data_IF_458267491555
#
_entry.id   IF_458267491555
#
_cell.length_a   1.000
_cell.length_b   1.000
_cell.length_c   1.000
_cell.angle_alpha   90.00
_cell.angle_beta   90.00
_cell.angle_gamma   90.00
#
_symmetry.space_group_name_H-M   'P 1'
#
loop_
_entity.id
_entity.type
_entity.pdbx_description
1 polymer ?
#
# COMPACT_ATOMS: atom_id res chain seq x y z
N UNK A 1 -17.44 2.41 -6.63
CA UNK A 1 -16.13 2.71 -6.68
C UNK A 1 -16.08 2.87 -5.26
N UNK A 2 -14.80 3.08 -4.82
CA UNK A 2 -15.03 3.36 -3.20
C UNK A 2 -14.25 4.72 -3.41
N UNK A 3 -14.28 6.18 -2.41
CA UNK A 3 -13.71 6.75 -1.94
C UNK A 3 -12.68 7.26 -1.30
N UNK A 4 -11.60 7.61 -1.24
CA UNK A 4 -10.22 7.83 -0.88
C UNK A 4 -10.41 8.76 0.67
N UNK A 5 -10.38 8.22 1.78
CA UNK A 5 -10.43 8.95 2.82
C UNK A 5 -9.43 9.65 3.28
N UNK A 6 -9.62 11.12 3.85
CA UNK A 6 -8.64 11.66 4.10
C UNK A 6 -8.55 12.45 5.46
N UNK A 7 -7.04 12.56 5.51
CA UNK A 7 -6.35 12.68 6.38
C UNK A 7 -7.01 13.39 7.86
N UNK A 8 -6.91 12.40 9.05
CA UNK A 8 -8.25 12.81 10.40
C UNK A 8 -9.52 12.24 10.38
N UNK A 9 -9.30 10.99 9.10
CA UNK A 9 -10.11 9.86 9.78
C UNK A 9 -9.59 8.64 10.36
N UNK A 10 -9.77 8.86 11.65
CA UNK A 10 -9.67 7.78 12.46
C UNK A 10 -9.31 6.21 11.85
N UNK A 11 -9.65 5.84 10.60
CA UNK A 11 -9.03 4.30 10.28
C UNK A 11 -7.34 4.53 9.53
N UNK A 12 -7.07 5.66 9.21
CA UNK A 12 -5.95 5.94 8.53
C UNK A 12 -4.23 5.88 10.41
N UNK A 13 -4.98 5.69 10.85
CA UNK A 13 -4.47 6.23 12.29
C UNK A 13 -4.29 4.88 13.08
N UNK A 14 -5.42 3.57 12.98
CA UNK A 14 -5.57 1.93 13.25
C UNK A 14 -4.54 1.11 12.52
N UNK A 15 -4.23 0.26 13.42
CA UNK A 15 -3.16 -0.97 12.82
C UNK A 15 -4.41 -1.86 11.99
N UNK A 16 -4.59 -1.76 10.53
CA UNK A 16 -5.31 -2.67 9.77
C UNK A 16 -5.37 -4.26 10.31
N UNK A 17 -6.45 -5.32 10.47
CA UNK A 17 -6.27 -6.82 10.82
C UNK A 17 -6.34 -7.55 9.57
N UNK A 18 -5.77 -8.26 9.48
CA UNK A 18 -5.28 -9.23 9.02
C UNK A 18 -6.48 -10.17 8.08
N UNK A 19 -6.21 -10.42 6.85
CA UNK A 19 -7.26 -11.05 6.33
C UNK A 19 -7.17 -12.27 6.47
N UNK A 20 -8.49 -12.79 6.44
CA UNK A 20 -8.56 -14.34 6.98
C UNK A 20 -9.43 -15.22 5.62
N UNK A 21 -10.05 -14.78 4.62
CA UNK A 21 -10.80 -14.99 3.83
C UNK A 21 -10.49 -14.81 2.82
N UNK A 22 -10.24 -15.58 1.71
CA UNK A 22 -10.10 -15.35 0.13
C UNK A 22 -11.14 -15.65 -0.34
N UNK A 23 -11.64 -15.03 -1.48
CA UNK A 23 -13.00 -15.01 -2.69
C UNK A 23 -13.28 -14.00 -3.24
N UNK A 24 -14.44 -13.77 -3.61
CA UNK A 24 -15.16 -13.06 -4.47
C UNK A 24 -15.22 -11.54 -3.84
N UNK A 25 -15.71 -11.54 -2.69
CA UNK A 25 -15.82 -10.46 -1.81
C UNK A 25 -14.09 -9.87 -1.58
N UNK A 26 -13.11 -10.23 -2.04
CA UNK A 26 -11.76 -9.68 -1.43
C UNK A 26 -11.08 -9.40 -2.67
N UNK A 27 -11.55 -10.11 -3.97
CA UNK A 27 -11.46 -9.68 -5.22
C UNK A 27 -12.01 -8.71 -5.59
N UNK A 28 -13.10 -8.54 -5.35
CA UNK A 28 -13.93 -7.16 -5.72
C UNK A 28 -13.74 -5.90 -5.04
N UNK A 29 -13.39 -5.95 -3.80
CA UNK A 29 -12.05 -5.29 -2.97
C UNK A 29 -11.04 -4.54 -3.37
N UNK A 30 -10.11 -5.21 -3.72
CA UNK A 30 -9.02 -5.28 -4.88
C UNK A 30 -9.24 -4.49 -6.10
N UNK A 31 -10.51 -4.77 -6.70
CA UNK A 31 -10.84 -4.37 -7.65
C UNK A 31 -10.99 -2.98 -7.80
N UNK A 32 -11.89 -2.51 -6.37
CA UNK A 32 -12.05 -1.32 -6.45
C UNK A 32 -11.29 -0.27 -5.87
N UNK A 33 -10.24 -0.87 -5.10
CA UNK A 33 -9.05 -0.25 -4.89
C UNK A 33 -8.21 0.65 -6.09
N UNK A 34 -8.03 -0.15 -6.96
CA UNK A 34 -7.51 0.32 -8.44
C UNK A 34 -7.95 1.01 -8.82
N UNK A 35 -9.61 0.53 -8.94
CA UNK A 35 -10.36 1.65 -9.86
C UNK A 35 -10.47 3.22 -8.69
N UNK A 36 -10.29 3.01 -7.65
CA UNK A 36 -10.21 4.14 -6.65
C UNK A 36 -8.70 5.25 -6.63
N UNK A 37 -7.77 4.13 -6.95
CA UNK A 37 -6.44 4.67 -7.05
C UNK A 37 -6.15 5.25 -8.57
N UNK A 38 -6.69 4.74 -9.29
CA UNK A 38 -6.48 5.14 -11.05
C UNK A 38 -7.59 6.53 -10.68
N UNK A 39 -8.56 6.50 -10.36
CA UNK A 39 -9.32 7.60 -10.38
C UNK A 39 -8.66 8.97 -9.46
N UNK A 40 -7.74 8.65 -8.66
CA UNK A 40 -7.34 9.95 -8.43
C UNK A 40 -5.59 9.82 -9.06
N UNK A 41 -5.49 9.26 -9.29
CA UNK A 41 -3.81 9.29 -10.46
C UNK A 41 -2.78 8.58 -8.99
N UNK A 42 -3.24 7.82 -8.55
CA UNK A 42 -2.30 7.05 -7.39
C UNK A 42 -1.41 5.91 -8.34
N UNK A 43 -0.39 5.70 -7.17
CA UNK A 43 0.79 4.60 -7.45
C UNK A 43 0.14 3.95 -7.00
N UNK A 44 -0.14 3.80 -5.47
CA UNK A 44 -0.02 2.80 -4.52
C UNK A 44 -1.75 3.41 -3.63
N UNK A 45 -2.59 2.60 -2.91
CA UNK A 45 -3.23 2.45 -2.14
C UNK A 45 -3.27 1.30 -1.34
N UNK A 46 -3.81 1.74 0.05
CA UNK A 46 -3.84 0.80 1.29
C UNK A 46 -5.59 0.68 1.68
N UNK A 47 -6.24 -0.73 1.66
CA UNK A 47 -7.16 -0.71 2.13
C UNK A 47 -7.95 0.61 3.42
N UNK A 48 -6.95 0.44 4.28
CA UNK A 48 -7.86 1.69 5.19
C UNK A 48 -7.91 2.85 4.56
N UNK A 49 -7.00 3.50 3.55
CA UNK A 49 -7.66 5.03 2.65
C UNK A 49 -8.94 4.78 1.54
N UNK A 50 -9.64 3.18 1.71
CA UNK A 50 -10.85 3.42 1.43
C UNK A 50 -11.31 3.21 2.89
N UNK A 51 -11.64 3.27 3.80
CA UNK A 51 -12.46 2.94 5.09
C UNK A 51 -12.61 1.69 5.45
N UNK A 52 -11.65 0.88 4.98
CA UNK A 52 -11.50 -0.65 5.30
C UNK A 52 -10.12 -0.94 5.91
N UNK A 53 -10.31 -1.79 7.16
CA UNK A 53 -9.39 -1.77 8.14
C UNK A 53 -8.98 -2.83 7.67
N UNK A 54 -8.20 -3.62 6.92
CA UNK A 54 -7.39 -4.55 6.45
C UNK A 54 -6.75 -4.93 5.99
N UNK A 55 -5.48 -5.51 6.36
CA UNK A 55 -4.08 -5.89 5.80
C UNK A 55 -3.93 -5.80 3.73
N UNK A 56 -4.61 -4.75 3.35
CA UNK A 56 -4.23 -5.34 1.56
C UNK A 56 -3.73 -3.93 1.61
N UNK A 57 -2.58 -3.47 0.66
CA UNK A 57 -2.51 -2.66 -0.71
C UNK A 57 -2.18 -3.02 -2.08
N UNK A 58 -2.29 -2.03 -3.02
CA UNK A 58 -2.77 -2.20 -4.47
C UNK A 58 -1.13 -1.46 -4.77
N UNK A 59 -0.50 -1.79 -6.09
CA UNK A 59 0.39 -1.16 -6.40
C UNK A 59 0.43 -1.00 -8.04
N UNK A 60 0.42 0.10 -8.55
CA UNK A 60 0.65 0.20 -10.28
C UNK A 60 1.78 1.44 -10.36
N UNK A 61 2.57 0.92 -10.85
CA UNK A 61 3.90 1.54 -10.83
C UNK A 61 4.50 1.39 -11.76
N UNK A 62 4.87 2.68 -12.35
CA UNK A 62 5.13 2.77 -14.23
C UNK A 62 6.53 1.70 -14.40
N UNK A 63 6.56 0.88 -15.76
CA UNK A 63 7.39 -0.07 -15.96
C UNK A 63 6.96 -1.41 -14.94
N UNK A 64 6.28 -1.24 -14.51
CA UNK A 64 5.96 -2.91 -13.41
C UNK A 64 4.46 -3.06 -13.24
N UNK A 65 3.74 -4.54 -13.32
CA UNK A 65 2.78 -4.55 -13.27
C UNK A 65 1.98 -4.65 -12.66
N UNK A 66 0.15 -4.18 -12.58
CA UNK A 66 -0.33 -4.25 -11.10
C UNK A 66 -0.49 -5.05 -10.15
N UNK A 67 0.06 -5.27 -8.71
CA UNK A 67 0.34 -5.90 -7.75
C UNK A 67 -0.93 -5.63 -6.88
N UNK A 68 -1.16 -6.94 -6.36
CA UNK A 68 -2.19 -6.77 -4.81
C UNK A 68 -1.08 -7.66 -4.00
N UNK A 69 -1.34 -7.30 -2.64
CA UNK A 69 -0.27 -7.78 -1.34
C UNK A 69 -1.47 -7.86 -0.61
N UNK A 70 -1.45 -8.86 0.28
CA UNK A 70 -2.56 -9.45 1.33
C UNK A 70 -1.85 -9.93 2.58
N UNK A 71 -2.05 -9.48 3.68
CA UNK A 71 -1.09 -9.87 4.68
C UNK A 71 0.50 -9.60 4.54
N UNK A 72 0.86 -8.46 4.02
CA UNK A 72 1.78 -8.30 3.32
C UNK A 72 2.95 -8.43 4.83
N UNK A 73 4.50 -8.63 4.76
CA UNK A 73 5.32 -9.08 5.99
C UNK A 73 7.17 -8.58 5.17
N UNK A 74 7.45 -7.38 5.71
CA UNK A 74 8.77 -7.01 5.37
C UNK A 74 9.68 -8.27 5.88
N UNK A 75 10.36 -8.84 4.89
CA UNK A 75 11.34 -9.30 5.52
C UNK A 75 12.79 -9.09 5.57
N UNK A 76 12.90 -8.07 4.88
CA UNK A 76 14.36 -7.54 4.45
C UNK A 76 14.91 -6.18 4.04
N UNK A 77 15.44 -5.07 4.27
CA UNK A 77 15.46 -3.80 3.87
C UNK A 77 16.63 -3.21 3.79
N UNK A 78 17.24 -2.52 2.85
CA UNK A 78 18.60 -2.28 2.26
C UNK A 78 19.12 -1.47 3.38
N UNK A 79 20.55 -1.54 3.83
CA UNK A 79 21.08 -0.27 4.55
C UNK A 79 20.83 0.66 3.88
N UNK A 80 21.44 0.81 2.53
CA UNK A 80 21.21 2.13 2.04
C UNK A 80 19.74 2.36 1.71
N UNK A 81 19.91 3.58 2.29
CA UNK A 81 18.12 4.73 2.26
C UNK A 81 18.56 5.78 1.34
N UNK A 82 17.36 6.01 0.54
CA UNK A 82 17.42 7.06 -0.22
C UNK A 82 16.08 8.33 0.26
N UNK A 83 16.57 9.37 -0.11
CA UNK A 83 15.48 10.52 0.39
C UNK A 83 14.86 11.03 -0.89
N UNK A 84 13.34 10.59 -0.99
CA UNK A 84 12.29 11.27 -2.07
C UNK A 84 11.22 11.79 -1.96
N UNK A 85 11.05 12.84 -2.51
CA UNK A 85 9.47 13.32 -1.92
C UNK A 85 8.20 12.36 -2.25
N UNK A 86 7.42 12.33 -0.99
CA UNK A 86 6.12 11.50 -1.15
C UNK A 86 4.73 12.23 -0.73
N UNK A 87 4.17 11.59 -1.93
CA UNK A 87 2.51 12.01 -1.78
C UNK A 87 1.91 11.07 -1.08
N UNK A 88 0.84 11.23 -0.41
CA UNK A 88 0.02 10.32 -0.52
C UNK A 88 -1.67 10.79 -0.85
N UNK A 89 -2.73 9.84 -1.42
CA UNK A 89 -3.95 10.14 -1.77
C UNK A 89 -4.77 10.89 -0.35
N UNK A 90 -4.53 10.30 0.56
CA UNK A 90 -5.50 10.39 2.01
C UNK A 90 -4.64 12.37 2.32
N UNK A 91 -3.84 12.77 1.80
CA UNK A 91 -3.22 13.85 2.28
C UNK A 91 -3.10 15.18 0.65
N UNK A 92 -4.64 15.13 0.04
CA UNK A 92 -3.87 16.11 -0.79
C UNK A 92 -3.19 17.02 -0.78
N UNK A 93 -2.42 17.17 -1.78
CA UNK A 93 -1.47 18.76 -2.15
C UNK A 93 -0.38 18.89 -0.92
N UNK A 94 -0.19 17.55 -0.12
CA UNK A 94 1.03 17.72 0.82
C UNK A 94 2.09 16.88 0.49
N UNK A 95 3.35 17.17 0.29
CA UNK A 95 4.74 16.06 -0.50
C UNK A 95 5.21 16.72 0.81
N UNK A 96 5.80 15.80 1.59
CA UNK A 96 7.35 15.60 2.15
C UNK A 96 8.66 14.34 2.01
N UNK A 97 9.74 15.24 2.81
CA UNK A 97 10.86 14.68 2.14
C UNK A 97 10.40 13.00 2.71
N UNK A 98 11.38 11.98 2.65
CA UNK A 98 11.28 10.77 3.02
C UNK A 98 12.15 9.69 2.96
N UNK A 99 12.73 9.47 3.64
CA UNK A 99 13.81 8.48 3.96
C UNK A 99 13.39 7.21 4.23
N UNK A 100 13.66 6.47 2.68
CA UNK A 100 12.93 4.92 2.94
C UNK A 100 14.43 4.00 2.56
N UNK A 101 14.54 3.27 3.07
CA UNK A 101 15.53 1.80 2.49
C UNK A 101 15.27 1.46 0.93
N UNK A 102 16.46 1.66 -0.05
CA UNK A 102 16.54 1.70 -1.25
C UNK A 102 15.74 0.21 -2.02
N UNK A 103 15.67 -0.96 -1.12
CA UNK A 103 15.32 -1.93 -1.64
C UNK A 103 14.76 -3.07 -0.56
N UNK A 104 13.47 -3.82 -0.94
CA UNK A 104 12.94 -4.84 0.19
C UNK A 104 12.20 -5.98 -0.51
N UNK A 105 12.57 -6.64 0.77
CA UNK A 105 12.03 -7.89 0.15
C UNK A 105 10.53 -8.42 1.11
N UNK A 106 9.71 -8.71 0.30
CA UNK A 106 8.03 -8.85 0.90
C UNK A 106 7.76 -10.27 0.60
N UNK A 107 7.15 -10.81 1.57
CA UNK A 107 6.49 -11.77 1.83
C UNK A 107 4.76 -11.44 1.84
N UNK A 108 4.03 -12.04 0.80
CA UNK A 108 2.60 -11.57 0.60
C UNK A 108 1.66 -12.60 0.25
N UNK A 109 0.79 -12.25 0.02
CA UNK A 109 -0.27 -13.09 -0.54
C UNK A 109 -1.36 -12.12 -1.47
N UNK A 110 -1.71 -12.75 -2.91
CA UNK A 110 -2.28 -12.13 -3.67
C UNK A 110 -3.75 -12.35 -3.63
N UNK A 111 -4.12 -11.92 -4.15
CA UNK A 111 -6.08 -11.79 -4.32
C UNK A 111 -6.48 -13.52 -4.25
N UNK A 112 -6.10 -13.93 -5.36
CA UNK A 112 -6.02 -15.36 -4.93
C UNK A 112 -5.97 -16.50 -3.91
N UNK A 113 -4.79 -15.82 -3.01
CA UNK A 113 -4.40 -16.52 -1.70
C UNK A 113 -3.16 -16.96 -2.02
N UNK A 114 -2.34 -16.58 -3.44
CA UNK A 114 -1.63 -17.37 -3.17
C UNK A 114 -0.32 -16.84 -2.90
N UNK A 115 0.68 -17.60 -2.03
CA UNK A 115 1.71 -16.66 -1.68
C UNK A 115 3.19 -16.43 -2.64
N UNK A 116 3.96 -15.67 -2.39
CA UNK A 116 4.66 -14.64 -3.40
C UNK A 116 5.73 -14.08 -2.55
N UNK A 117 7.27 -14.28 -2.62
CA UNK A 117 8.45 -13.25 -1.92
C UNK A 117 8.11 -12.26 -3.02
N UNK A 118 8.72 -10.88 -3.28
CA UNK A 118 9.01 -10.14 -3.99
C UNK A 118 10.40 -9.28 -3.39
N UNK A 119 11.49 -9.46 -4.28
CA UNK A 119 12.47 -8.29 -4.38
C UNK A 119 12.26 -6.75 -4.44
N UNK A 120 12.15 -6.23 -4.41
CA UNK A 120 11.61 -4.83 -4.77
C UNK A 120 12.46 -3.64 -4.32
N UNK A 121 13.22 -2.87 -5.51
CA UNK A 121 13.79 -1.14 -5.52
C UNK A 121 13.51 -0.42 -6.25
N UNK A 122 13.98 0.89 -5.76
CA UNK A 122 13.75 2.24 -6.56
C UNK A 122 11.87 2.83 -6.28
N UNK A 123 11.16 2.90 -6.65
CA UNK A 123 10.00 3.45 -6.75
C UNK A 123 8.80 2.18 -6.42
N UNK A 124 9.05 1.30 -6.95
CA UNK A 124 8.07 -0.06 -6.23
C UNK A 124 8.68 -0.22 -4.99
N UNK A 125 10.13 -0.76 -3.91
CA UNK A 125 10.29 -0.73 -3.04
C UNK A 125 9.51 0.81 -2.31
N UNK A 126 10.13 1.93 -2.57
CA UNK A 126 8.94 3.14 -1.70
C UNK A 126 7.49 3.03 -1.67
N UNK A 127 7.37 2.77 -2.56
CA UNK A 127 5.21 2.37 -2.31
C UNK A 127 4.93 0.95 -1.56
N UNK A 128 6.12 0.03 -1.98
CA UNK A 128 5.71 -0.60 -1.12
C UNK A 128 5.95 -0.76 0.40
N UNK A 129 6.75 0.13 0.73
CA UNK A 129 6.94 0.54 2.48
C UNK A 129 6.02 1.52 2.20
N UNK A 130 5.57 2.42 2.05
CA UNK A 130 4.77 3.77 2.24
C UNK A 130 3.21 3.11 2.30
N UNK A 131 3.16 1.90 1.64
CA UNK A 131 1.55 1.42 1.72
C UNK A 131 1.89 0.51 2.98
N UNK A 132 2.77 -0.05 3.63
CA UNK A 132 2.61 -0.91 4.38
C UNK A 132 2.87 0.09 6.07
N UNK A 133 3.26 1.14 6.00
CA UNK A 133 3.22 2.36 7.07
C UNK A 133 1.93 2.67 7.25
N UNK A 134 0.20 2.80 6.06
CA UNK A 134 -1.01 2.62 6.34
C UNK A 134 -1.35 1.84 6.97
N UNK A 135 -0.55 0.03 6.79
CA UNK A 135 -1.52 -0.97 7.01
C UNK A 135 -1.22 -0.99 9.23
N UNK A 136 -0.12 -0.32 9.36
CA UNK A 136 0.12 -0.29 10.48
C UNK A 136 -0.22 0.85 11.32
N UNK A 137 -1.10 2.05 10.30
CA UNK A 137 -1.31 3.31 10.79
C UNK A 137 -0.51 4.45 11.38
N UNK A 138 0.39 4.26 10.52
CA UNK A 138 1.56 4.92 10.56
C UNK A 138 1.32 6.17 9.51
N UNK A 139 1.50 7.04 9.86
CA UNK A 139 1.34 8.26 8.98
C UNK A 139 2.52 9.32 8.20
N UNK A 140 3.04 9.54 7.10
CA UNK A 140 4.64 10.22 7.26
C UNK A 140 4.44 12.23 7.83
N UNK A 141 3.56 12.21 8.42
CA UNK A 141 3.40 13.78 8.93
C UNK A 141 3.22 13.53 10.32
#
# INVERSE_FOLDING_TARGET
MREVVIYGDSVLQTKAGPVTQFGPELELLCAEMFDAMKHDRGIGLAAPQVGVSSRIFVTDVEGDRKRVFVNPEIIMTSPEQVEYEEGCLSFPGLYFMVKRPASVKVQAFDEKGKSFTLEAKDMLARVILHETDHLDGKLFI
#
